data_IF_637017237830
#
_entry.id   IF_637017237830
#
_cell.length_a   1.000
_cell.length_b   1.000
_cell.length_c   1.000
_cell.angle_alpha   90.00
_cell.angle_beta   90.00
_cell.angle_gamma   90.00
#
_symmetry.space_group_name_H-M   'P 1'
#
loop_
_entity.id
_entity.type
_entity.pdbx_description
1 polymer ?
#
# COMPACT_ATOMS: atom_id res chain seq x y z
N UNK A 1 11.73 -5.59 19.68
CA UNK A 1 12.21 -3.88 19.00
C UNK A 1 12.54 -4.37 17.71
N UNK A 2 11.51 -3.41 16.84
CA UNK A 2 11.28 -3.43 15.65
C UNK A 2 12.30 -2.42 15.17
N UNK A 3 13.21 -2.48 14.52
CA UNK A 3 14.40 -1.50 13.30
C UNK A 3 13.48 -1.06 12.91
N UNK A 4 13.67 0.27 12.88
CA UNK A 4 13.36 1.00 11.70
C UNK A 4 14.00 1.70 10.72
N UNK A 5 13.70 0.84 9.57
CA UNK A 5 14.99 0.67 8.17
C UNK A 5 14.63 2.24 7.93
N UNK A 6 16.21 2.91 7.53
CA UNK A 6 16.00 4.29 7.31
C UNK A 6 15.52 4.18 5.85
N UNK A 7 14.62 4.09 5.42
CA UNK A 7 13.64 4.41 3.92
C UNK A 7 14.92 5.58 2.85
N UNK A 8 15.62 5.10 1.87
CA UNK A 8 16.11 5.40 0.30
C UNK A 8 14.69 6.49 0.10
N UNK A 9 14.64 7.54 -0.09
CA UNK A 9 13.42 8.15 -0.31
C UNK A 9 12.94 7.75 -1.59
N UNK A 10 11.96 6.97 -1.79
CA UNK A 10 11.30 6.71 -2.87
C UNK A 10 10.40 5.15 -2.82
N UNK A 11 10.78 4.57 -1.89
CA UNK A 11 10.18 3.35 -1.10
C UNK A 11 8.88 3.55 0.05
N UNK A 12 8.26 2.33 -0.32
CA UNK A 12 7.15 2.62 -0.04
C UNK A 12 7.49 1.21 1.82
N UNK A 13 7.25 1.31 3.15
CA UNK A 13 7.67 0.77 4.06
C UNK A 13 6.41 0.32 4.59
N UNK A 14 6.82 -0.94 5.21
CA UNK A 14 5.59 -1.67 5.98
C UNK A 14 6.23 -0.62 7.87
N UNK A 15 4.96 -0.41 8.04
CA UNK A 15 5.03 0.53 9.89
C UNK A 15 4.84 -0.98 10.80
N UNK A 16 3.32 -1.14 10.26
CA UNK A 16 2.96 -2.33 11.47
C UNK A 16 1.93 -3.14 10.81
N UNK A 17 1.44 -4.05 11.23
CA UNK A 17 0.14 -4.98 11.33
C UNK A 17 -0.49 -5.30 12.26
N UNK A 18 -1.54 -4.32 12.37
CA UNK A 18 -2.92 -4.73 13.34
C UNK A 18 -4.01 -4.84 13.31
N UNK A 19 -4.80 -6.11 13.66
CA UNK A 19 -6.56 -6.15 13.45
C UNK A 19 -6.44 -6.30 11.96
N UNK A 20 -5.67 -7.45 11.50
CA UNK A 20 -5.58 -7.88 9.89
C UNK A 20 -5.70 -6.81 9.15
N UNK A 21 -4.78 -5.82 9.10
CA UNK A 21 -4.49 -4.16 8.65
C UNK A 21 -3.09 -3.86 8.44
N UNK A 22 -2.70 -3.80 7.60
CA UNK A 22 -1.45 -3.44 7.38
C UNK A 22 -1.45 -1.80 7.34
N UNK A 23 -0.07 -1.26 7.83
CA UNK A 23 -0.23 0.40 7.47
C UNK A 23 1.46 0.36 6.95
N UNK A 24 1.35 0.95 5.84
CA UNK A 24 2.60 1.29 5.02
C UNK A 24 2.97 2.99 4.89
N UNK A 25 3.67 3.20 5.21
CA UNK A 25 4.06 4.93 4.87
C UNK A 25 4.95 4.89 3.84
N UNK A 26 4.72 5.97 2.90
CA UNK A 26 5.29 6.75 1.92
C UNK A 26 6.35 8.24 1.95
N UNK A 27 7.54 8.34 2.41
CA UNK A 27 7.95 9.72 2.19
C UNK A 27 8.04 10.20 0.63
N UNK A 28 6.90 11.57 0.69
CA UNK A 28 6.85 12.17 -0.64
C UNK A 28 5.25 12.82 -0.90
N UNK A 29 5.01 12.93 -1.65
CA UNK A 29 3.65 13.22 -2.30
C UNK A 29 2.75 11.97 -2.40
N UNK A 30 0.87 12.57 -2.85
CA UNK A 30 0.33 11.18 -3.03
C UNK A 30 0.37 10.76 -4.25
N UNK A 31 0.63 11.57 -5.20
CA UNK A 31 0.86 10.98 -6.51
C UNK A 31 2.20 9.87 -6.87
N UNK A 32 3.34 10.25 -6.19
CA UNK A 32 5.01 9.19 -5.84
C UNK A 32 4.42 7.94 -4.62
N UNK A 33 3.48 8.08 -4.40
CA UNK A 33 3.27 7.39 -2.92
C UNK A 33 2.27 6.23 -4.01
N UNK A 34 1.30 6.80 -4.16
CA UNK A 34 0.33 5.76 -4.97
C UNK A 34 0.93 4.71 -6.55
N UNK A 35 1.80 5.74 -7.46
CA UNK A 35 2.46 4.53 -8.08
C UNK A 35 3.85 3.74 -7.18
N UNK A 36 3.96 3.78 -6.35
CA UNK A 36 4.58 2.63 -5.36
C UNK A 36 3.65 1.25 -4.67
N UNK A 37 2.44 2.22 -4.35
CA UNK A 37 1.91 1.03 -4.04
C UNK A 37 1.13 0.36 -4.97
N UNK A 38 0.29 0.69 -6.49
CA UNK A 38 0.53 0.06 -7.70
C UNK A 38 1.43 -0.57 -8.13
N UNK A 39 2.68 -0.14 -8.57
CA UNK A 39 3.49 -0.91 -8.30
C UNK A 39 3.94 -2.59 -7.98
N UNK A 40 3.94 -2.17 -6.34
CA UNK A 40 4.00 -3.53 -5.33
C UNK A 40 3.44 -4.50 -5.32
N UNK A 41 2.14 -4.22 -5.43
CA UNK A 41 0.48 -4.87 -5.82
C UNK A 41 0.80 -5.72 -7.00
N UNK A 42 1.53 -4.67 -8.26
CA UNK A 42 1.10 -5.16 -9.32
C UNK A 42 2.86 -6.13 -9.40
N UNK A 43 3.65 -6.51 -8.58
CA UNK A 43 4.73 -7.52 -8.30
C UNK A 43 4.65 -8.74 -7.98
N UNK A 44 2.92 -7.86 -6.76
CA UNK A 44 2.55 -9.14 -6.32
C UNK A 44 1.59 -9.67 -6.60
N UNK A 45 1.35 -9.65 -8.11
CA UNK A 45 -0.06 -10.15 -9.29
C UNK A 45 -1.37 -9.96 -8.59
N UNK A 46 -1.27 -8.44 -8.12
CA UNK A 46 -2.73 -7.52 -8.09
C UNK A 46 -2.73 -6.53 -8.78
N UNK A 47 -4.12 -6.76 -9.50
CA UNK A 47 -3.71 -5.52 -11.07
C UNK A 47 -5.07 -4.48 -10.20
N UNK A 48 -4.49 -3.18 -10.04
CA UNK A 48 -4.90 -2.01 -9.46
C UNK A 48 -5.76 -1.83 -11.40
N UNK A 49 -7.31 -1.47 -10.21
CA UNK A 49 -8.41 -1.40 -11.28
C UNK A 49 -8.98 0.28 -11.18
N UNK A 50 -9.47 1.05 -10.27
CA UNK A 50 -9.29 2.21 -10.24
C UNK A 50 -9.04 2.96 -8.88
N UNK A 51 -8.98 4.06 -8.81
CA UNK A 51 -9.03 5.00 -7.32
C UNK A 51 -10.51 5.66 -7.14
N UNK A 52 -10.49 5.29 -5.67
CA UNK A 52 -12.21 5.99 -5.69
C UNK A 52 -12.11 6.90 -3.95
N UNK A 53 -11.68 8.37 -4.64
CA UNK A 53 -11.11 9.35 -3.82
C UNK A 53 -9.99 9.10 -2.83
N UNK A 54 -10.03 8.51 -1.61
CA UNK A 54 -8.60 7.86 -0.74
C UNK A 54 -8.53 6.48 -1.57
N UNK A 55 -9.39 6.03 -2.18
CA UNK A 55 -9.36 4.29 -2.07
C UNK A 55 -8.62 3.70 -3.04
N UNK A 56 -7.80 3.10 -3.54
CA UNK A 56 -7.38 2.23 -4.26
C UNK A 56 -7.91 0.77 -4.55
N UNK A 57 -8.38 0.63 -5.43
CA UNK A 57 -9.21 -0.95 -5.80
C UNK A 57 -8.04 -1.70 -6.30
N UNK A 58 -7.63 -2.77 -5.78
CA UNK A 58 -7.52 -4.12 -6.60
C UNK A 58 -7.98 -5.38 -6.53
N UNK A 59 -7.65 -6.21 -7.68
CA UNK A 59 -7.83 -7.45 -8.07
C UNK A 59 -6.86 -8.69 -8.05
N UNK A 60 -6.97 -9.07 -7.57
CA UNK A 60 -6.17 -10.91 -7.67
C UNK A 60 -6.04 -11.26 -9.22
N UNK A 61 -4.84 -11.56 -9.55
CA UNK A 61 -4.93 -12.21 -10.78
C UNK A 61 -4.00 -13.82 -10.92
N UNK A 62 -4.73 -14.45 -9.66
CA UNK A 62 -5.05 -15.90 -9.75
C UNK A 62 -6.29 -16.26 -10.38
N UNK A 63 -6.89 -15.73 -10.96
CA UNK A 63 -8.48 -16.00 -10.85
C UNK A 63 -9.28 -15.93 -10.53
N UNK A 64 -9.63 -15.71 -8.96
CA UNK A 64 -10.08 -15.21 -7.68
C UNK A 64 -10.80 -13.80 -7.92
N UNK A 65 -12.36 -13.93 -7.74
CA UNK A 65 -13.01 -12.47 -7.64
C UNK A 65 -12.41 -11.81 -6.66
N UNK A 66 -11.07 -12.03 -6.08
CA UNK A 66 -10.94 -11.55 -4.61
C UNK A 66 -10.69 -10.26 -5.08
N UNK A 67 -11.12 -8.93 -4.47
CA UNK A 67 -11.08 -7.65 -4.39
C UNK A 67 -10.55 -7.03 -2.74
N UNK A 68 -9.43 -6.32 -3.36
CA UNK A 68 -8.93 -5.40 -2.01
C UNK A 68 -8.87 -4.22 -2.14
N UNK A 69 -9.19 -3.14 -1.12
CA UNK A 69 -9.21 -1.55 -1.11
C UNK A 69 -8.16 -1.36 -0.61
N UNK A 70 -7.10 -0.72 -0.59
CA UNK A 70 -6.43 0.20 0.23
C UNK A 70 -6.39 1.69 0.49
N UNK A 71 -6.62 2.22 1.49
CA UNK A 71 -7.10 4.04 1.66
C UNK A 71 -5.55 4.27 2.08
N UNK A 72 -5.45 5.52 1.43
CA UNK A 72 -4.15 6.45 1.69
C UNK A 72 -5.07 7.91 2.48
N UNK A 73 -4.17 8.36 3.66
CA UNK A 73 -3.87 9.54 4.41
C UNK A 73 -2.91 10.69 4.11
N UNK A 74 -2.69 11.52 4.05
CA UNK A 74 -1.91 12.57 4.24
C UNK A 74 -1.63 12.13 5.24
N UNK A 75 -0.50 12.25 5.86
CA UNK A 75 -0.47 12.55 7.47
C UNK A 75 0.32 13.94 8.06
N UNK A 76 1.51 14.13 6.54
CA UNK A 76 2.06 15.58 6.58
C UNK A 76 2.31 15.86 5.67
N UNK A 77 2.80 17.00 4.86
CA UNK A 77 3.04 17.46 3.32
C UNK A 77 4.27 16.45 2.67
N UNK A 78 4.98 15.76 3.65
CA UNK A 78 5.92 14.75 3.18
C UNK A 78 5.81 13.29 3.70
N UNK A 79 4.47 13.02 3.99
CA UNK A 79 4.28 11.96 3.95
C UNK A 79 2.91 11.15 4.42
N UNK A 80 2.51 10.38 3.30
CA UNK A 80 1.99 9.27 2.90
C UNK A 80 1.68 7.86 3.62
N UNK A 81 0.38 7.98 4.31
CA UNK A 81 -0.10 6.84 4.95
C UNK A 81 -0.96 5.69 4.12
N UNK A 82 -0.50 4.53 3.87
CA UNK A 82 -1.54 3.60 3.50
C UNK A 82 -1.85 2.66 4.55
N UNK A 83 -3.42 2.38 4.63
CA UNK A 83 -4.08 1.04 5.47
C UNK A 83 -4.13 0.56 4.24
N UNK A 84 -3.83 -1.12 4.57
CA UNK A 84 -3.97 -1.85 3.48
C UNK A 84 -4.14 -3.28 4.04
N UNK A 85 -5.20 -4.21 3.08
CA UNK A 85 -5.94 -5.24 4.19
C UNK A 85 -5.32 -6.29 3.82
N UNK A 86 -5.05 -7.19 4.85
CA UNK A 86 -4.36 -8.45 4.92
C UNK A 86 -3.82 -9.23 3.76
N UNK A 87 -5.39 -9.32 2.69
CA UNK A 87 -5.52 -10.03 1.37
C UNK A 87 -4.07 -9.56 0.56
N UNK A 88 -3.97 -8.27 0.56
CA UNK A 88 -3.00 -7.06 0.05
C UNK A 88 -1.39 -7.21 0.65
N UNK A 89 -1.42 -6.93 2.12
CA UNK A 89 -0.33 -6.87 2.83
C UNK A 89 0.56 -8.08 2.34
N UNK A 90 -0.31 -9.59 3.01
CA UNK A 90 0.51 -10.54 2.59
C UNK A 90 0.61 -11.08 1.02
N UNK A 91 0.80 -10.55 0.28
CA UNK A 91 1.18 -10.52 -1.12
C UNK A 91 2.30 -9.79 -1.02
N UNK A 92 2.39 -8.32 -0.48
CA UNK A 92 3.40 -7.52 -0.97
C UNK A 92 5.12 -7.56 0.07
N UNK A 93 4.94 -8.76 0.96
CA UNK A 93 5.66 -8.54 1.81
C UNK A 93 7.09 -9.75 1.64
#
# INVERSE_FOLDING_TARGET
MSAVQQGNGGELVKLTALQGQAWYAYRGNQAEGSRQLIRNAGEAQWSFKEQLGAGYIFEAEDGSEREAVAVSQMWTRSYVLYKVPAALDEAMD
#
